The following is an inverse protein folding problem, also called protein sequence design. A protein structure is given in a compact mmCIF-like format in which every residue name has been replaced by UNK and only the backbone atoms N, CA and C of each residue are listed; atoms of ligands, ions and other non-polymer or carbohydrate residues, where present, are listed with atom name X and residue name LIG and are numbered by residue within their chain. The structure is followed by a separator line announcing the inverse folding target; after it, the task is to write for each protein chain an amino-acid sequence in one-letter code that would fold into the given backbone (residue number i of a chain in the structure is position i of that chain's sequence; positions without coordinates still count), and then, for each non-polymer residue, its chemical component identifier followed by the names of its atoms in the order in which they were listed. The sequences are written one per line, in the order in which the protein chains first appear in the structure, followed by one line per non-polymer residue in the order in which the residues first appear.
data_IF_072095149416
#
_entry.id   IF_072095149416
#
_cell.length_a   1.000
_cell.length_b   1.000
_cell.length_c   1.000
_cell.angle_alpha   90.00
_cell.angle_beta   90.00
_cell.angle_gamma   90.00
#
_symmetry.space_group_name_H-M   'P 1'
#
loop_
_entity.id
_entity.type
_entity.pdbx_description
1 polymer ?
#
# COMPACT_ATOMS: atom_id res chain seq x y z
N UNK A 1 64.76 38.89 12.70
CA UNK A 1 63.50 39.36 11.70
C UNK A 1 62.13 38.23 11.88
N UNK A 2 60.96 39.25 12.11
CA UNK A 2 59.80 38.67 13.11
C UNK A 2 59.34 37.14 12.75
N UNK A 3 59.27 36.25 13.58
CA UNK A 3 58.37 35.09 13.56
C UNK A 3 56.90 35.77 13.64
N UNK A 4 55.48 35.32 13.39
CA UNK A 4 54.11 35.98 13.54
C UNK A 4 53.24 34.56 14.07
N UNK A 5 53.01 34.18 15.23
CA UNK A 5 52.80 33.30 15.85
C UNK A 5 50.97 33.45 15.48
N UNK A 6 50.51 32.88 14.28
CA UNK A 6 49.20 32.82 14.87
C UNK A 6 48.50 31.74 15.49
N UNK A 7 48.15 32.31 16.92
CA UNK A 7 47.30 31.36 17.89
C UNK A 7 45.73 31.71 17.92
N UNK A 8 45.45 30.65 16.99
CA UNK A 8 43.89 30.44 17.16
C UNK A 8 43.45 29.76 18.63
N UNK A 9 43.03 31.10 19.33
CA UNK A 9 41.88 30.51 20.15
C UNK A 9 40.76 29.93 19.88
N UNK A 10 40.28 28.84 20.17
CA UNK A 10 39.15 27.99 19.98
C UNK A 10 38.48 27.60 21.42
N UNK A 11 37.64 28.74 21.16
CA UNK A 11 36.38 28.54 22.20
C UNK A 11 35.90 27.40 22.14
N UNK A 12 35.51 26.74 23.26
CA UNK A 12 34.18 25.80 23.37
C UNK A 12 32.77 26.57 23.61
N UNK A 13 32.17 26.57 22.50
CA UNK A 13 30.77 27.15 22.37
C UNK A 13 29.46 25.42 22.91
N UNK A 14 29.45 25.88 24.23
CA UNK A 14 28.58 25.06 25.11
C UNK A 14 27.20 25.42 24.05
N UNK A 15 26.59 24.23 23.42
CA UNK A 15 25.83 24.64 23.02
C UNK A 15 24.68 23.52 24.07
N UNK A 16 24.00 24.41 24.84
CA UNK A 16 23.16 23.64 25.54
C UNK A 16 21.78 23.75 24.85
N UNK A 17 21.65 22.76 24.10
CA UNK A 17 20.38 22.32 23.12
C UNK A 17 19.49 21.10 24.10
N UNK A 18 18.55 21.63 24.65
CA UNK A 18 17.21 20.57 24.32
C UNK A 18 17.67 19.44 24.79
N UNK A 19 18.11 18.38 25.73
CA UNK A 19 17.92 17.09 26.05
C UNK A 19 16.65 16.73 26.18
N UNK A 20 15.56 16.81 26.09
CA UNK A 20 13.66 17.24 26.81
C UNK A 20 13.02 17.02 25.32
N UNK A 21 13.56 17.10 23.87
CA UNK A 21 12.93 17.05 22.87
C UNK A 21 13.24 15.61 21.76
N UNK A 22 14.52 15.20 22.68
CA UNK A 22 15.01 14.10 21.89
C UNK A 22 14.53 12.77 22.35
N UNK A 23 14.04 12.98 24.23
CA UNK A 23 13.85 11.85 24.60
C UNK A 23 11.88 11.34 24.26
N UNK A 24 11.24 12.68 23.92
CA UNK A 24 10.39 11.88 23.33
C UNK A 24 9.97 11.83 22.45
N UNK A 25 10.93 12.03 21.80
CA UNK A 25 11.25 11.66 20.11
C UNK A 25 11.27 9.99 20.14
N UNK A 26 12.12 9.43 21.21
CA UNK A 26 12.40 8.09 21.90
C UNK A 26 11.11 7.06 22.42
N UNK A 27 10.57 8.26 22.95
CA UNK A 27 9.29 7.26 23.98
C UNK A 27 8.17 7.07 22.80
N UNK A 28 7.82 7.19 22.01
CA UNK A 28 6.83 6.96 21.01
C UNK A 28 7.14 5.40 20.88
N UNK A 29 6.42 4.51 21.40
CA UNK A 29 7.22 3.28 21.08
C UNK A 29 6.09 3.20 20.15
N UNK A 30 6.57 2.32 18.82
CA UNK A 30 5.60 1.55 17.92
C UNK A 30 4.44 0.78 18.45
N UNK A 31 4.04 0.58 19.22
CA UNK A 31 3.29 0.04 20.44
C UNK A 31 2.45 1.15 20.68
N UNK A 32 3.00 2.19 21.18
CA UNK A 32 1.80 2.82 21.89
C UNK A 32 0.66 3.53 20.47
N UNK A 33 1.53 3.69 19.61
CA UNK A 33 0.90 4.71 18.58
C UNK A 33 0.16 3.64 17.72
N UNK A 34 0.52 2.75 18.20
CA UNK A 34 -0.49 1.48 17.65
C UNK A 34 -2.45 1.09 18.21
N UNK A 35 -1.64 1.29 19.83
CA UNK A 35 -2.69 1.46 20.76
C UNK A 35 -3.63 2.40 20.56
N UNK A 36 -3.27 3.69 20.20
CA UNK A 36 -4.11 4.85 20.39
C UNK A 36 -4.62 5.04 18.78
N UNK A 37 -3.91 4.80 17.88
CA UNK A 37 -5.10 3.87 16.18
C UNK A 37 -6.02 3.25 16.54
N UNK A 38 -6.50 2.14 17.25
CA UNK A 38 -6.88 1.23 17.42
C UNK A 38 -7.98 1.77 18.63
N UNK A 39 -7.64 2.22 19.49
CA UNK A 39 -8.50 3.40 20.37
C UNK A 39 -9.58 4.11 19.83
N UNK A 40 -9.06 4.74 18.74
CA UNK A 40 -9.51 6.44 17.98
C UNK A 40 -10.52 5.32 16.93
N UNK A 41 -10.08 4.34 16.13
CA UNK A 41 -10.87 3.17 15.14
C UNK A 41 -12.04 2.88 16.04
N UNK A 42 -11.53 2.14 17.30
CA UNK A 42 -12.81 1.98 18.26
C UNK A 42 -14.27 2.85 18.36
N UNK A 43 -13.82 3.80 18.63
CA UNK A 43 -14.40 4.97 18.92
C UNK A 43 -15.26 5.33 17.70
N UNK A 44 -14.46 5.07 16.38
CA UNK A 44 -15.26 5.89 15.46
C UNK A 44 -16.57 4.72 14.96
N UNK A 45 -16.22 3.42 14.94
CA UNK A 45 -17.07 2.19 14.74
C UNK A 45 -17.75 2.11 15.53
N UNK A 46 -17.93 2.33 17.42
CA UNK A 46 -19.13 2.33 17.90
C UNK A 46 -20.32 3.19 17.59
N UNK A 47 -19.68 4.41 17.08
CA UNK A 47 -20.47 5.80 16.49
C UNK A 47 -21.42 5.25 15.73
N UNK A 48 -21.05 4.56 14.67
CA UNK A 48 -21.68 3.91 13.34
C UNK A 48 -22.53 2.87 14.19
N UNK A 49 -22.21 1.52 15.10
CA UNK A 49 -23.11 0.83 15.53
C UNK A 49 -23.88 1.47 16.08
N UNK A 50 -24.03 2.53 17.19
CA UNK A 50 -24.56 2.79 18.22
C UNK A 50 -24.69 2.01 19.65
N UNK A 51 -25.70 1.34 19.71
CA UNK A 51 -25.96 0.43 20.92
C UNK A 51 -25.12 -0.70 21.30
N UNK A 52 -23.68 -1.13 21.57
CA UNK A 52 -22.75 -2.14 21.97
C UNK A 52 -23.83 -3.15 22.65
N UNK A 53 -23.56 -4.13 21.74
CA UNK A 53 -23.44 -5.48 22.77
C UNK A 53 -22.43 -6.23 23.31
N UNK A 54 -22.73 -6.97 24.73
CA UNK A 54 -21.52 -7.72 25.22
C UNK A 54 -20.37 -8.33 24.46
N UNK A 55 -20.88 -9.14 23.52
CA UNK A 55 -20.12 -9.48 22.13
C UNK A 55 -19.23 -8.80 21.56
N UNK A 56 -20.25 -7.25 21.27
CA UNK A 56 -19.50 -6.66 20.28
C UNK A 56 -17.93 -5.99 21.32
N UNK A 57 -18.32 -5.74 22.45
CA UNK A 57 -17.25 -5.30 23.71
C UNK A 57 -16.20 -6.22 23.51
N UNK A 58 -16.59 -7.57 23.74
CA UNK A 58 -15.29 -8.66 24.00
C UNK A 58 -14.42 -8.60 22.29
N UNK A 59 -15.69 -8.59 21.22
CA UNK A 59 -14.49 -8.15 20.18
C UNK A 59 -13.50 -6.89 20.02
N UNK A 60 -14.03 -5.54 20.98
CA UNK A 60 -13.42 -4.53 20.25
C UNK A 60 -12.34 -4.92 21.51
N UNK A 61 -12.27 -5.57 22.90
CA UNK A 61 -11.43 -5.73 23.72
C UNK A 61 -10.03 -6.19 22.81
N UNK A 62 -10.19 -7.62 22.13
CA UNK A 62 -9.29 -8.10 21.59
C UNK A 62 -8.80 -7.15 20.48
N UNK A 63 -9.46 -6.39 19.11
CA UNK A 63 -8.93 -5.41 18.53
C UNK A 63 -7.69 -4.70 19.30
N UNK A 64 -8.11 -3.76 20.54
CA UNK A 64 -7.38 -2.93 21.00
C UNK A 64 -6.37 -3.62 21.31
N UNK A 65 -6.48 -4.85 21.84
CA UNK A 65 -5.41 -5.50 22.52
C UNK A 65 -4.19 -6.44 21.32
N UNK A 66 -4.32 -6.08 20.05
CA UNK A 66 -4.10 -6.64 19.00
C UNK A 66 -3.96 -8.33 19.27
N UNK A 67 -5.35 -8.80 19.59
CA UNK A 67 -5.26 -10.06 19.68
C UNK A 67 -6.49 -10.54 18.32
N UNK A 68 -5.44 -10.21 17.04
CA UNK A 68 -6.67 -10.04 16.19
C UNK A 68 -7.27 -11.97 15.51
N UNK A 69 -6.37 -12.46 15.54
CA UNK A 69 -7.16 -14.25 16.06
C UNK A 69 -8.23 -14.27 16.18
N UNK A 70 -8.38 -14.12 18.11
CA UNK A 70 -9.52 -13.64 18.44
C UNK A 70 -10.43 -12.90 18.15
N UNK A 71 -9.93 -11.93 17.72
CA UNK A 71 -11.07 -11.06 17.47
C UNK A 71 -11.68 -11.59 15.99
N UNK A 72 -11.15 -12.22 15.15
CA UNK A 72 -11.52 -12.93 13.86
C UNK A 72 -12.65 -13.72 14.54
N UNK A 73 -12.17 -14.67 15.51
CA UNK A 73 -13.23 -16.01 15.81
C UNK A 73 -14.14 -14.92 16.25
N UNK A 74 -14.04 -14.28 16.98
CA UNK A 74 -15.21 -13.44 18.10
C UNK A 74 -16.18 -12.54 17.19
N UNK A 75 -15.49 -12.57 15.62
CA UNK A 75 -16.33 -11.73 14.48
C UNK A 75 -18.00 -12.33 14.69
N UNK A 76 -18.55 -13.97 14.31
CA UNK A 76 -19.37 -14.12 13.98
C UNK A 76 -20.50 -14.21 15.12
N UNK A 77 -20.10 -14.04 16.33
CA UNK A 77 -21.23 -14.08 17.58
C UNK A 77 -21.26 -12.21 17.61
N UNK A 78 -20.58 -11.20 17.41
CA UNK A 78 -20.43 -9.85 17.09
C UNK A 78 -21.49 -9.26 16.21
N UNK A 79 -21.21 -9.73 15.10
CA UNK A 79 -21.79 -9.00 13.67
C UNK A 79 -22.05 -9.54 12.99
N UNK A 80 -22.07 -11.24 12.88
CA UNK A 80 -22.65 -11.62 11.45
C UNK A 80 -24.33 -11.40 10.73
N UNK A 81 -25.34 -11.38 12.25
CA UNK A 81 -26.29 -11.00 11.78
C UNK A 81 -26.59 -9.82 12.06
N UNK A 82 -25.96 -8.61 11.84
CA UNK A 82 -25.53 -7.21 12.61
C UNK A 82 -26.07 -6.55 11.07
N UNK A 83 -26.53 -5.66 10.92
CA UNK A 83 -26.65 -4.46 9.57
C UNK A 83 -25.20 -4.07 9.93
N UNK A 84 -24.29 -3.75 11.05
CA UNK A 84 -23.19 -2.99 10.43
C UNK A 84 -21.99 -4.00 9.74
N UNK A 85 -22.32 -5.32 9.78
CA UNK A 85 -21.42 -6.32 8.83
C UNK A 85 -21.71 -6.29 7.46
N UNK A 86 -22.51 -5.88 6.92
CA UNK A 86 -23.03 -5.09 6.07
C UNK A 86 -22.98 -3.93 5.20
N UNK A 87 -22.36 -3.16 6.22
CA UNK A 87 -21.54 -1.45 5.74
C UNK A 87 -20.56 -1.94 5.37
N UNK A 88 -19.87 -0.89 4.22
CA UNK A 88 -18.66 -0.43 4.13
C UNK A 88 -17.23 -0.94 4.89
N UNK A 89 -18.04 -0.50 6.19
CA UNK A 89 -17.13 -0.16 7.41
C UNK A 89 -16.75 -1.46 8.17
N UNK A 90 -18.05 -2.36 8.09
CA UNK A 90 -17.54 -3.56 8.35
C UNK A 90 -17.43 -4.35 8.05
N UNK A 91 -17.17 -4.83 6.29
CA UNK A 91 -16.76 -5.25 5.42
C UNK A 91 -15.07 -4.80 5.80
N UNK A 92 -14.87 -3.95 5.67
CA UNK A 92 -13.48 -3.18 5.59
C UNK A 92 -13.05 -3.60 6.60
N UNK A 93 -13.37 -3.79 8.14
CA UNK A 93 -12.99 -4.27 9.39
C UNK A 93 -12.54 -5.63 9.63
N UNK A 94 -13.70 -6.14 8.66
CA UNK A 94 -13.83 -7.70 8.91
C UNK A 94 -12.63 -8.14 7.37
N UNK A 95 -12.36 -7.64 6.40
CA UNK A 95 -10.93 -8.15 5.35
C UNK A 95 -9.57 -7.65 6.08
N UNK A 96 -9.74 -6.41 7.12
CA UNK A 96 -8.85 -5.98 8.11
C UNK A 96 -8.00 -7.12 8.94
N UNK A 97 -8.90 -7.69 9.41
CA UNK A 97 -8.74 -9.03 10.57
C UNK A 97 -8.30 -10.30 9.69
N UNK A 98 -8.84 -10.39 8.83
CA UNK A 98 -8.38 -11.37 7.60
C UNK A 98 -7.06 -10.87 7.10
N UNK A 99 -6.60 -9.97 7.07
CA UNK A 99 -5.31 -9.46 6.53
C UNK A 99 -4.32 -10.29 7.95
N UNK A 100 -4.81 -9.34 9.09
CA UNK A 100 -3.70 -9.05 10.38
C UNK A 100 -3.67 -10.96 10.40
N UNK A 101 -4.64 -11.99 10.12
CA UNK A 101 -4.26 -13.09 10.25
C UNK A 101 -3.68 -13.91 8.88
N UNK A 102 -2.88 -13.27 8.58
CA UNK A 102 -1.93 -13.65 7.45
C UNK A 102 -2.29 -13.90 6.36
N UNK A 103 -4.09 -14.06 5.99
CA UNK A 103 -4.62 -14.31 4.47
C UNK A 103 -4.85 -12.91 3.75
N UNK A 104 -3.77 -12.41 3.08
CA UNK A 104 -3.74 -10.81 2.57
C UNK A 104 -4.22 -10.87 0.72
N UNK A 105 -4.29 -12.01 0.49
CA UNK A 105 -4.90 -12.33 -0.79
C UNK A 105 -6.74 -12.19 -0.80
N UNK A 106 -6.75 -12.86 0.26
CA UNK A 106 -8.26 -12.99 0.91
C UNK A 106 -8.72 -11.77 1.21
N UNK A 107 -8.29 -11.04 2.21
CA UNK A 107 -8.35 -9.86 2.50
C UNK A 107 -8.46 -8.58 1.70
N UNK A 108 -7.62 -8.54 0.69
CA UNK A 108 -7.44 -7.72 -0.48
C UNK A 108 -8.94 -7.58 -1.26
N UNK A 109 -8.74 -9.16 -1.83
CA UNK A 109 -10.34 -9.37 -2.64
C UNK A 109 -11.23 -9.30 -1.94
N UNK A 110 -11.99 -9.29 -1.07
CA UNK A 110 -12.71 -8.96 0.10
C UNK A 110 -12.98 -7.44 0.21
N UNK A 111 -12.02 -6.59 0.36
CA UNK A 111 -11.85 -5.00 0.41
C UNK A 111 -12.34 -4.75 -0.66
N UNK A 112 -11.84 -5.34 -1.84
CA UNK A 112 -12.26 -4.73 -3.19
C UNK A 112 -13.71 -5.60 -3.87
N UNK A 113 -14.33 -5.98 -2.95
CA UNK A 113 -15.80 -6.11 -3.18
C UNK A 113 -16.89 -5.15 -2.68
N UNK A 114 -16.26 -4.21 -1.81
CA UNK A 114 -17.21 -3.38 -1.49
C UNK A 114 -17.52 -2.29 -2.07
N UNK A 115 -19.18 -2.20 -1.96
CA UNK A 115 -19.58 -1.29 -2.73
C UNK A 115 -19.49 0.03 -3.46
N UNK A 116 -19.30 0.85 -1.79
CA UNK A 116 -19.34 2.31 -1.77
C UNK A 116 -18.11 2.25 -0.67
N UNK A 117 -17.19 2.43 -1.38
CA UNK A 117 -15.64 2.57 -0.65
C UNK A 117 -15.91 4.16 0.36
N UNK A 118 -16.45 5.48 -0.71
CA UNK A 118 -16.26 6.95 0.01
C UNK A 118 -16.96 6.24 1.46
N UNK A 119 -17.88 5.56 2.11
CA UNK A 119 -18.21 5.73 3.57
C UNK A 119 -17.35 4.65 4.52
N UNK A 120 -16.55 3.93 3.83
CA UNK A 120 -14.94 3.59 4.80
C UNK A 120 -15.05 4.94 5.77
N UNK A 121 -14.63 4.56 6.49
CA UNK A 121 -13.96 5.78 7.62
C UNK A 121 -12.46 5.98 6.95
N UNK A 122 -11.79 7.49 7.18
CA UNK A 122 -11.12 8.19 7.08
C UNK A 122 -10.00 7.06 7.43
N UNK A 123 -9.75 6.87 8.59
CA UNK A 123 -9.02 5.99 9.18
C UNK A 123 -8.19 4.99 9.04
N UNK A 124 -9.74 4.24 9.11
CA UNK A 124 -9.64 3.16 8.34
C UNK A 124 -8.88 2.58 7.12
N UNK A 125 -9.27 3.55 6.01
CA UNK A 125 -8.62 3.98 4.78
C UNK A 125 -7.33 4.11 4.91
N UNK A 126 -6.71 5.27 5.65
CA UNK A 126 -5.12 5.30 6.29
C UNK A 126 -4.40 3.74 6.71
N UNK A 127 -5.63 2.53 7.78
CA UNK A 127 -4.50 1.35 7.96
C UNK A 127 -4.40 1.18 6.94
N UNK A 128 -4.99 0.45 5.86
CA UNK A 128 -5.02 0.17 4.87
C UNK A 128 -4.42 0.55 3.73
N UNK A 129 -4.46 1.63 3.72
CA UNK A 129 -2.45 2.02 2.56
C UNK A 129 -1.63 2.09 3.48
N UNK A 130 -1.44 2.37 4.88
CA UNK A 130 -0.02 1.48 5.68
C UNK A 130 0.31 0.07 5.48
N UNK A 131 -1.44 -0.47 5.63
CA UNK A 131 -0.69 -2.08 5.81
C UNK A 131 -0.19 -2.81 4.10
N UNK A 132 -0.71 -1.99 3.11
CA UNK A 132 -0.70 -2.27 1.95
C UNK A 132 -0.16 -1.24 1.23
N UNK A 133 1.15 -1.44 1.10
CA UNK A 133 1.24 -0.55 -0.08
C UNK A 133 1.91 -0.97 -1.07
N UNK A 134 2.13 -0.27 -1.88
CA UNK A 134 2.12 -0.57 -3.66
C UNK A 134 3.24 -1.62 -3.36
N UNK A 135 4.31 -1.28 -3.35
CA UNK A 135 5.53 -2.50 -3.02
C UNK A 135 5.09 -3.94 -2.29
N UNK A 136 3.59 -4.12 -2.03
CA UNK A 136 3.23 -5.07 -1.22
C UNK A 136 2.91 -6.24 -2.08
N UNK A 137 3.48 -7.78 -1.95
CA UNK A 137 3.40 -8.77 -3.20
C UNK A 137 1.98 -9.35 -3.52
N UNK A 138 1.15 -8.90 -3.09
CA UNK A 138 -0.31 -9.44 -2.52
C UNK A 138 -1.32 -8.50 -4.07
N UNK A 139 -0.36 -7.43 -4.46
CA UNK A 139 -1.12 -6.55 -5.68
C UNK A 139 -0.51 -7.48 -6.93
N UNK A 140 0.63 -8.35 -6.78
CA UNK A 140 0.65 -9.22 -8.09
C UNK A 140 -0.21 -10.87 -8.25
N UNK A 141 -0.55 -11.03 -7.12
CA UNK A 141 -1.04 -12.44 -6.74
C UNK A 141 -2.56 -12.47 -6.62
N UNK A 142 -3.46 -11.02 -5.98
CA UNK A 142 -5.04 -10.78 -5.72
C UNK A 142 -5.76 -10.80 -7.02
N UNK A 143 -7.16 -10.90 -7.63
CA UNK A 143 -7.70 -10.56 -8.41
C UNK A 143 -8.83 -9.89 -8.07
N UNK A 144 -8.18 -8.65 -8.37
CA UNK A 144 -8.97 -7.45 -8.21
C UNK A 144 -9.16 -7.01 -9.12
N UNK A 145 -10.46 -6.01 -8.91
CA UNK A 145 -10.91 -4.49 -10.11
C UNK A 145 -11.26 -3.41 -9.78
N UNK A 146 -10.22 -2.56 -10.30
CA UNK A 146 -9.62 -1.17 -9.98
C UNK A 146 -10.91 -0.45 -10.42
N UNK A 147 -11.39 0.12 -9.15
CA UNK A 147 -12.83 1.94 -9.82
C UNK A 147 -11.88 2.81 -9.11
N UNK A 148 -12.24 4.19 -9.75
CA UNK A 148 -11.54 5.12 -9.46
C UNK A 148 -11.35 5.64 -7.88
N UNK A 149 -12.35 5.24 -7.33
CA UNK A 149 -12.99 5.46 -5.51
C UNK A 149 -11.84 5.18 -4.25
N UNK A 150 -11.15 3.49 -5.16
CA UNK A 150 -9.98 3.09 -4.26
C UNK A 150 -8.50 4.12 -4.58
N UNK A 151 -8.43 5.05 -5.14
CA UNK A 151 -7.54 6.51 -4.73
C UNK A 151 -7.53 6.83 -3.49
N UNK A 152 -8.68 6.99 -3.02
CA UNK A 152 -8.97 7.13 -1.42
C UNK A 152 -8.28 6.64 -0.53
N UNK A 153 -8.00 5.44 -0.94
CA UNK A 153 -7.29 4.42 -0.29
C UNK A 153 -5.93 3.68 -0.33
N UNK A 154 -5.80 3.96 -1.68
CA UNK A 154 -4.10 3.55 -2.31
C UNK A 154 -3.96 4.54 -3.63
N UNK A 155 -2.40 4.22 -3.42
CA UNK A 155 -1.94 5.29 -4.42
C UNK A 155 -1.74 5.07 -5.93
N UNK A 156 -1.38 6.20 -6.68
CA UNK A 156 -1.68 5.54 -8.11
C UNK A 156 -0.34 4.20 -8.78
N UNK A 157 0.30 4.23 -8.20
CA UNK A 157 1.24 3.07 -8.21
C UNK A 157 0.27 1.68 -8.38
N UNK A 158 -0.33 1.21 -7.02
CA UNK A 158 -1.50 0.48 -6.77
C UNK A 158 -2.74 0.45 -8.20
N UNK A 159 -3.17 1.48 -8.31
CA UNK A 159 -4.08 1.40 -9.50
C UNK A 159 -2.75 1.10 -10.55
N UNK A 160 -2.19 1.46 -11.13
CA UNK A 160 -1.01 0.87 -12.51
C UNK A 160 -0.91 -0.33 -12.33
N UNK A 161 -0.82 -0.96 -11.60
CA UNK A 161 -0.86 -2.42 -10.79
C UNK A 161 -1.52 -3.30 -11.27
N UNK A 162 -2.92 -3.46 -10.67
CA UNK A 162 -3.80 -3.54 -10.75
C UNK A 162 -4.65 -3.60 -12.14
N UNK A 163 -4.33 -2.26 -12.77
CA UNK A 163 -5.04 -2.04 -14.25
C UNK A 163 -3.70 -2.75 -15.04
N UNK A 164 -2.39 -2.70 -15.05
CA UNK A 164 -1.96 -3.52 -15.49
C UNK A 164 -2.19 -4.98 -16.13
N UNK A 165 -2.63 -5.33 -15.19
CA UNK A 165 -3.00 -7.06 -14.67
C UNK A 165 -3.87 -7.34 -15.32
N UNK A 166 -5.07 -6.62 -15.31
CA UNK A 166 -6.33 -7.12 -15.59
C UNK A 166 -6.34 -6.53 -17.55
N UNK A 167 -6.20 -5.15 -17.87
CA UNK A 167 -5.71 -4.84 -18.98
C UNK A 167 -4.91 -4.97 -19.85
N UNK A 168 -4.18 -6.53 -19.68
CA UNK A 168 -2.98 -7.12 -20.22
C UNK A 168 -3.90 -7.44 -21.81
N UNK A 169 -4.17 -6.64 -22.64
CA UNK A 169 -4.66 -7.17 -24.19
C UNK A 169 -3.59 -6.25 -24.96
N UNK A 170 -2.70 -6.97 -25.17
CA UNK A 170 -1.05 -6.39 -26.31
C UNK A 170 -1.80 -5.48 -27.42
N UNK A 171 -2.99 -5.81 -27.72
CA UNK A 171 -3.33 -5.15 -28.94
C UNK A 171 -4.16 -3.78 -28.46
N UNK A 172 -4.02 -3.62 -27.22
CA UNK A 172 -4.84 -2.28 -26.90
C UNK A 172 -3.54 -1.59 -26.48
N UNK A 173 -2.54 -0.75 -27.49
CA UNK A 173 -1.33 0.21 -27.18
C UNK A 173 -2.14 1.58 -26.48
N UNK A 174 -3.07 2.01 -27.17
CA UNK A 174 -3.25 3.45 -26.20
C UNK A 174 -3.30 2.92 -24.68
N UNK A 175 -4.34 2.21 -24.13
CA UNK A 175 -3.92 1.97 -22.58
C UNK A 175 -2.90 1.85 -21.85
N UNK A 176 -2.03 1.16 -22.63
CA UNK A 176 -0.76 0.99 -21.98
C UNK A 176 0.09 2.11 -22.13
N UNK A 177 -0.07 3.05 -22.71
CA UNK A 177 0.64 4.48 -23.23
C UNK A 177 0.45 5.26 -21.53
N UNK A 178 -1.12 4.94 -21.48
CA UNK A 178 -1.98 6.12 -20.83
C UNK A 178 -1.15 5.53 -19.24
N UNK A 179 -1.22 4.74 -18.78
CA UNK A 179 -0.49 3.41 -17.41
C UNK A 179 0.85 4.22 -17.62
N UNK A 180 1.89 4.32 -18.65
CA UNK A 180 2.71 4.67 -18.86
C UNK A 180 2.99 6.49 -17.77
N UNK A 181 1.87 7.01 -18.96
CA UNK A 181 2.43 8.23 -18.17
C UNK A 181 1.72 8.84 -16.50
N UNK A 182 1.00 7.53 -16.35
CA UNK A 182 0.72 7.78 -14.63
C UNK A 182 1.70 6.78 -13.78
N UNK A 183 2.36 6.40 -14.11
CA UNK A 183 3.76 5.50 -13.48
C UNK A 183 4.84 6.36 -13.01
N UNK A 184 4.95 6.07 -11.97
CA UNK A 184 6.51 6.88 -11.38
C UNK A 184 7.70 6.53 -12.41
N UNK A 185 8.35 7.28 -13.14
CA UNK A 185 10.02 7.05 -13.23
C UNK A 185 10.37 6.53 -11.90
N UNK A 186 11.55 5.39 -13.15
CA UNK A 186 12.32 4.50 -13.10
C UNK A 186 11.57 4.00 -11.32
N UNK A 187 10.83 3.64 -10.73
CA UNK A 187 10.14 2.09 -10.08
C UNK A 187 9.96 1.10 -10.85
N UNK A 188 9.26 0.26 -10.09
CA UNK A 188 9.40 -1.08 -10.46
C UNK A 188 7.89 -1.53 -11.26
N UNK A 189 6.88 -0.42 -10.89
CA UNK A 189 5.65 -0.62 -11.95
C UNK A 189 5.88 -0.18 -12.98
N UNK A 190 7.01 1.06 -13.09
CA UNK A 190 7.17 1.81 -14.57
C UNK A 190 7.84 0.44 -15.69
N UNK A 191 8.91 -0.18 -14.82
CA UNK A 191 9.50 -0.96 -15.55
C UNK A 191 8.99 -2.19 -16.41
N UNK A 192 7.44 -2.83 -15.09
CA UNK A 192 6.99 -3.74 -15.64
C UNK A 192 5.85 -3.13 -17.32
N UNK A 193 5.23 -2.11 -16.59
CA UNK A 193 4.60 -1.76 -17.95
C UNK A 193 5.04 -0.84 -19.13
N UNK A 194 6.34 -0.73 -18.75
CA UNK A 194 7.32 -0.02 -20.41
C UNK A 194 7.70 -1.76 -21.09
N UNK A 195 7.80 -2.65 -20.51
CA UNK A 195 7.92 -4.03 -20.67
C UNK A 195 6.47 -4.78 -21.52
N UNK A 196 5.70 -4.24 -20.96
CA UNK A 196 4.16 -4.94 -21.52
C UNK A 196 3.85 -4.07 -23.04
N UNK A 197 4.56 -2.63 -23.25
CA UNK A 197 4.29 -1.68 -24.34
C UNK A 197 5.21 -2.41 -25.10
N UNK A 198 6.66 -2.66 -25.00
CA UNK A 198 7.73 -3.15 -25.99
C UNK A 198 6.88 -4.48 -26.07
N UNK A 199 6.34 -5.33 -25.93
CA UNK A 199 5.35 -6.31 -26.13
C UNK A 199 4.39 -6.05 -27.17
N UNK A 200 3.62 -5.14 -26.88
CA UNK A 200 2.55 -4.29 -28.08
C UNK A 200 3.11 -3.82 -29.01
N UNK A 201 3.90 -2.94 -28.66
CA UNK A 201 4.57 -2.82 -30.53
C UNK A 201 5.35 -3.43 -31.30
N UNK A 202 5.82 -4.75 -30.47
CA UNK A 202 6.17 -5.85 -31.13
C UNK A 202 5.21 -6.54 -31.95
N UNK A 203 3.49 -6.81 -31.15
CA UNK A 203 2.84 -7.23 -31.95
C UNK A 203 1.63 -6.47 -33.28
N UNK A 204 2.31 -5.01 -32.96
CA UNK A 204 1.84 -3.89 -34.21
C UNK A 204 2.74 -3.83 -34.81
N UNK A 205 3.63 -5.06 -35.26
CA UNK A 205 4.49 -4.60 -36.58
C UNK A 205 5.62 -2.86 -35.98
N UNK A 206 5.24 -2.62 -34.76
CA UNK A 206 6.58 -1.73 -34.57
C UNK A 206 7.95 -1.93 -33.76
N UNK A 207 8.36 -2.90 -34.68
CA UNK A 207 9.62 -3.65 -33.70
C UNK A 207 10.67 -2.90 -33.39
N UNK A 208 10.96 -1.76 -34.44
CA UNK A 208 12.44 -0.41 -34.08
C UNK A 208 12.03 0.11 -33.02
N UNK A 209 10.48 -0.24 -32.51
CA UNK A 209 10.11 0.79 -31.15
C UNK A 209 10.37 -0.13 -29.95
N UNK A 210 9.86 -1.13 -30.16
CA UNK A 210 9.63 -2.65 -29.16
C UNK A 210 11.48 -2.45 -29.02
N UNK A 211 12.27 -3.00 -29.63
CA UNK A 211 13.59 -2.87 -29.42
C UNK A 211 14.34 -1.90 -28.80
N UNK A 212 13.87 -0.61 -28.79
CA UNK A 212 14.43 0.27 -28.07
C UNK A 212 13.89 0.12 -27.01
N UNK A 213 13.17 -0.01 -26.34
CA UNK A 213 12.58 -0.12 -25.03
C UNK A 213 12.82 -1.03 -24.17
N UNK A 214 12.79 -2.38 -25.22
CA UNK A 214 13.54 -3.83 -24.70
C UNK A 214 15.28 -3.14 -23.98
N UNK A 215 16.00 -2.29 -25.43
CA UNK A 215 17.25 -1.89 -24.70
C UNK A 215 17.22 -0.84 -23.50
N UNK A 216 16.60 -0.29 -23.01
CA UNK A 216 16.19 0.69 -22.33
C UNK A 216 15.95 -0.15 -20.97
N UNK A 217 14.95 -0.98 -20.94
CA UNK A 217 15.02 -1.70 -19.86
C UNK A 217 15.85 -2.50 -19.64
N UNK A 218 17.12 -3.24 -20.64
CA UNK A 218 18.32 -4.20 -19.99
C UNK A 218 19.57 -3.46 -19.58
N UNK A 219 19.34 -1.47 -19.70
CA UNK A 219 20.18 -0.99 -19.50
C UNK A 219 20.33 -0.16 -17.91
N UNK A 220 18.71 0.20 -17.74
CA UNK A 220 18.11 0.09 -15.93
C UNK A 220 18.74 -0.43 -15.11
N UNK A 221 19.29 -1.40 -14.86
CA UNK A 221 19.35 -2.54 -13.87
C UNK A 221 18.35 -2.86 -13.03
N UNK A 222 17.16 -2.78 -13.54
CA UNK A 222 15.66 -3.39 -12.84
C UNK A 222 15.34 -4.56 -12.13
N UNK A 223 15.05 -5.09 -11.40
CA UNK A 223 14.97 -7.02 -11.00
C UNK A 223 13.63 -7.36 -11.29
N UNK A 224 12.80 -6.48 -11.66
CA UNK A 224 11.35 -7.08 -11.90
C UNK A 224 11.03 -7.77 -13.32
N UNK A 225 11.93 -7.76 -14.36
CA UNK A 225 11.80 -8.43 -14.92
C UNK A 225 13.25 -9.25 -15.76
N UNK A 226 13.28 -10.38 -15.77
CA UNK A 226 14.62 -11.20 -16.07
C UNK A 226 15.08 -10.37 -17.16
N UNK A 227 16.38 -10.50 -17.12
CA UNK A 227 17.33 -10.29 -18.36
C UNK A 227 16.90 -11.31 -19.44
N UNK A 228 17.01 -12.73 -18.50
CA UNK A 228 16.18 -14.07 -19.96
C UNK A 228 14.97 -13.66 -20.62
N UNK A 229 13.53 -13.16 -19.92
CA UNK A 229 12.95 -12.72 -20.10
C UNK A 229 13.09 -11.75 -20.75
N UNK A 230 13.70 -10.96 -21.05
CA UNK A 230 13.79 -9.38 -21.99
C UNK A 230 14.46 -10.00 -23.02
N UNK A 231 15.32 -11.09 -22.83
CA UNK A 231 16.16 -11.74 -24.09
C UNK A 231 14.68 -12.36 -24.97
N UNK A 232 14.10 -13.45 -24.63
CA UNK A 232 13.47 -14.12 -24.96
C UNK A 232 12.29 -13.21 -25.59
N UNK A 233 12.21 -12.25 -25.01
CA UNK A 233 11.15 -11.05 -25.97
C UNK A 233 11.63 -10.67 -26.81
N UNK A 234 12.84 -10.04 -27.07
CA UNK A 234 13.79 -9.52 -27.92
C UNK A 234 13.60 -10.55 -29.02
N UNK A 235 13.90 -12.16 -28.82
CA UNK A 235 13.76 -12.88 -29.89
C UNK A 235 12.81 -13.28 -30.78
N UNK A 236 11.67 -12.86 -30.31
CA UNK A 236 10.47 -13.12 -31.00
C UNK A 236 9.79 -11.69 -31.80
#
# INVERSE_FOLDING_TARGET
MKLLLLLFIFLPLTISFADDDLLSILENSPVESLMEEHSELEQVLKNEIGTVTAEQNIFFTFLRKNEFEKALFQWPAAFEDSKFAETPSGQALYAYLILKNSMPIIALEKLFQIKDVNKIPRLLKQIWHLEVPSEHRVWRSAHLQWRPEWREVFDLNSEVLVQSRQKFDLAQKTEIFDLLKKSKLKSNVRYWVEWQMALSLAMNNEVGKSAKVLAHLLNENQQVISKELITITAAR
#
